data_IF_880639127180
#
_entry.id   IF_880639127180
#
_cell.length_a   1.000
_cell.length_b   1.000
_cell.length_c   1.000
_cell.angle_alpha   90.00
_cell.angle_beta   90.00
_cell.angle_gamma   90.00
#
_symmetry.space_group_name_H-M   'P 1'
#
loop_
_entity.id
_entity.type
_entity.pdbx_description
1 polymer ?
#
# COMPACT_ATOMS: atom_id res chain seq x y z
N UNK A 1 -9.49 25.84 -11.60
CA UNK A 1 -8.57 24.67 -11.61
C UNK A 1 -7.40 23.87 -12.62
N UNK A 2 -5.98 24.68 -11.96
CA UNK A 2 -5.31 24.63 -12.74
C UNK A 2 -4.71 22.75 -12.72
N UNK A 3 -5.06 22.31 -13.97
CA UNK A 3 -4.87 21.62 -14.73
C UNK A 3 -2.26 21.58 -14.42
N UNK A 4 -2.05 21.17 -13.16
CA UNK A 4 -0.51 20.97 -13.43
C UNK A 4 -0.68 20.37 -15.20
N UNK A 5 0.72 20.89 -15.61
CA UNK A 5 0.94 20.36 -16.97
C UNK A 5 1.55 19.34 -16.78
N UNK A 6 1.55 17.86 -17.77
CA UNK A 6 1.92 17.23 -17.70
C UNK A 6 3.48 16.96 -17.88
N UNK A 7 4.55 16.63 -17.07
CA UNK A 7 5.50 16.46 -17.40
C UNK A 7 6.34 16.54 -18.67
N UNK A 8 5.92 15.55 -19.66
CA UNK A 8 6.02 15.47 -20.75
C UNK A 8 4.64 15.74 -21.60
N UNK A 9 4.76 16.31 -22.70
CA UNK A 9 3.46 16.50 -23.97
C UNK A 9 3.60 15.04 -24.39
N UNK A 10 2.42 14.95 -25.40
CA UNK A 10 2.22 14.07 -26.64
C UNK A 10 3.03 14.28 -27.50
N UNK A 11 3.80 14.88 -28.15
CA UNK A 11 4.53 15.25 -29.30
C UNK A 11 5.95 14.69 -29.13
N UNK A 12 6.39 15.01 -27.48
CA UNK A 12 7.69 14.15 -27.17
C UNK A 12 7.60 12.64 -27.02
N UNK A 13 6.35 12.67 -26.23
CA UNK A 13 6.16 10.66 -26.23
C UNK A 13 6.02 10.19 -27.59
N UNK A 14 5.21 10.52 -28.35
CA UNK A 14 5.25 10.32 -29.80
C UNK A 14 5.96 9.39 -30.18
N UNK A 15 7.55 9.78 -30.24
CA UNK A 15 8.47 9.51 -31.66
C UNK A 15 8.92 7.87 -30.48
N UNK A 16 8.86 8.17 -28.95
CA UNK A 16 9.72 6.85 -28.60
C UNK A 16 9.10 5.57 -28.51
N UNK A 17 10.11 4.86 -28.91
CA UNK A 17 9.64 3.72 -29.42
C UNK A 17 10.37 2.66 -28.71
N UNK A 18 11.68 2.76 -28.35
CA UNK A 18 12.37 1.86 -27.37
C UNK A 18 13.09 2.47 -26.59
N UNK A 19 13.22 1.42 -25.37
CA UNK A 19 14.06 1.87 -24.02
C UNK A 19 14.67 3.04 -23.86
N UNK A 20 15.74 2.88 -24.73
CA UNK A 20 17.13 3.89 -24.86
C UNK A 20 16.38 5.46 -25.19
N UNK A 21 15.45 5.32 -26.10
CA UNK A 21 14.36 6.67 -26.29
C UNK A 21 13.84 7.65 -25.49
N UNK A 22 13.07 6.33 -24.68
CA UNK A 22 12.43 6.68 -23.49
C UNK A 22 13.63 7.40 -22.39
N UNK A 23 14.41 6.22 -21.98
CA UNK A 23 15.70 6.83 -21.33
C UNK A 23 16.19 8.19 -21.74
N UNK A 24 16.45 8.50 -22.63
CA UNK A 24 17.11 9.57 -23.28
C UNK A 24 16.02 10.92 -23.32
N UNK A 25 14.88 10.66 -23.27
CA UNK A 25 13.91 12.12 -22.96
C UNK A 25 13.94 12.33 -21.69
N UNK A 26 14.02 11.55 -20.71
CA UNK A 26 14.14 11.53 -19.66
C UNK A 26 15.55 11.86 -18.73
N UNK A 27 16.28 11.64 -19.45
CA UNK A 27 18.06 12.22 -19.20
C UNK A 27 17.97 13.48 -19.10
N UNK A 28 18.13 14.27 -21.04
CA UNK A 28 17.51 15.50 -21.41
C UNK A 28 16.58 16.59 -20.68
N UNK A 29 15.62 16.00 -19.98
CA UNK A 29 14.38 16.68 -19.10
C UNK A 29 15.39 16.76 -17.77
N UNK A 30 16.75 15.92 -17.30
CA UNK A 30 17.01 15.48 -16.28
C UNK A 30 15.88 15.63 -14.94
N UNK A 31 14.82 14.31 -15.19
CA UNK A 31 14.15 13.83 -14.44
C UNK A 31 14.70 12.96 -13.52
N UNK A 32 14.62 12.90 -12.55
CA UNK A 32 14.82 12.10 -11.09
C UNK A 32 14.31 10.85 -11.50
N UNK A 33 14.82 9.29 -11.64
CA UNK A 33 14.30 8.02 -12.00
C UNK A 33 14.39 7.30 -10.82
N UNK A 34 15.58 7.71 -9.10
CA UNK A 34 15.57 7.23 -8.06
C UNK A 34 13.89 6.92 -7.65
N UNK A 35 13.13 8.00 -7.36
CA UNK A 35 11.82 7.80 -6.78
C UNK A 35 10.89 7.15 -7.33
N UNK A 36 10.67 6.91 -9.01
CA UNK A 36 10.19 5.94 -9.73
C UNK A 36 10.76 4.39 -9.22
N UNK A 37 12.21 4.50 -9.24
CA UNK A 37 12.57 3.14 -9.03
C UNK A 37 12.53 2.31 -7.74
N UNK A 38 12.48 3.40 -6.63
CA UNK A 38 11.97 2.52 -5.72
C UNK A 38 10.68 2.43 -5.31
N UNK A 39 9.58 3.44 -6.42
CA UNK A 39 8.54 2.83 -5.94
C UNK A 39 8.12 1.48 -6.97
N UNK A 40 8.10 1.19 -7.74
CA UNK A 40 8.51 0.03 -8.30
C UNK A 40 8.92 -0.86 -7.68
N UNK A 41 10.08 -0.89 -7.30
CA UNK A 41 10.84 -1.80 -5.91
C UNK A 41 9.36 -2.48 -4.89
N UNK A 42 9.39 -1.01 -4.37
CA UNK A 42 8.39 -1.63 -2.92
C UNK A 42 6.93 -1.95 -3.52
N UNK A 43 6.42 -1.53 -4.52
CA UNK A 43 4.99 -2.17 -4.86
C UNK A 43 5.39 -3.86 -5.36
N UNK A 44 6.41 -4.13 -5.57
CA UNK A 44 6.88 -5.76 -6.02
C UNK A 44 6.83 -5.98 -5.35
N UNK A 45 7.75 -5.58 -3.73
CA UNK A 45 8.06 -6.57 -2.78
C UNK A 45 6.34 -6.63 -1.51
N UNK A 46 5.84 -5.38 -2.03
CA UNK A 46 4.38 -5.52 -1.07
C UNK A 46 3.70 -6.94 -1.95
N UNK A 47 3.28 -6.66 -2.90
CA UNK A 47 2.77 -7.96 -3.97
C UNK A 47 3.08 -9.44 -3.77
N UNK A 48 4.66 -9.14 -3.40
CA UNK A 48 5.20 -10.60 -2.96
C UNK A 48 4.63 -10.97 -1.58
N UNK A 49 5.15 -10.21 -0.65
CA UNK A 49 4.55 -10.12 0.68
C UNK A 49 3.02 -10.12 1.17
N UNK A 50 2.01 -9.76 -0.07
CA UNK A 50 0.35 -9.94 0.31
C UNK A 50 0.29 -11.60 -0.33
N UNK A 51 1.40 -12.07 -0.97
CA UNK A 51 1.26 -13.24 -1.62
C UNK A 51 1.26 -14.29 -0.48
N UNK A 52 2.31 -14.25 0.26
CA UNK A 52 2.96 -14.75 1.37
C UNK A 52 1.82 -14.74 2.87
N UNK A 53 1.09 -13.47 2.87
CA UNK A 53 -0.24 -13.36 3.84
C UNK A 53 -1.35 -14.08 3.59
N UNK A 54 -1.65 -14.03 1.89
CA UNK A 54 -2.76 -14.99 2.00
C UNK A 54 -2.21 -16.85 2.06
N UNK A 55 -1.01 -17.17 1.86
CA UNK A 55 -1.02 -18.49 2.59
C UNK A 55 -0.86 -18.50 3.97
N UNK A 56 -0.29 -17.42 4.61
CA UNK A 56 -0.23 -17.63 5.82
C UNK A 56 -2.10 -17.96 6.73
N UNK A 57 -2.60 -16.70 5.73
CA UNK A 57 -4.10 -17.18 6.17
C UNK A 57 -4.71 -18.20 6.30
N UNK A 58 -4.41 -18.66 5.11
CA UNK A 58 -5.06 -20.15 4.86
C UNK A 58 -4.05 -21.11 5.91
N UNK A 59 -3.37 -21.15 6.06
CA UNK A 59 -2.84 -21.93 7.10
C UNK A 59 -3.23 -22.07 8.42
N UNK A 60 -3.22 -20.21 9.12
CA UNK A 60 -4.05 -20.23 9.97
C UNK A 60 -5.60 -20.94 10.50
N UNK A 61 -6.02 -20.92 9.08
CA UNK A 61 -7.26 -21.38 8.93
C UNK A 61 -7.69 -22.42 9.32
N UNK A 62 -6.80 -23.68 8.54
CA UNK A 62 -6.52 -25.10 8.36
C UNK A 62 -6.09 -25.28 9.98
N UNK A 63 -5.52 -24.83 10.49
CA UNK A 63 -4.68 -24.89 11.72
C UNK A 63 -5.90 -24.88 12.60
N UNK A 64 -7.01 -23.72 12.61
CA UNK A 64 -7.72 -23.20 13.80
C UNK A 64 -7.17 -22.63 14.51
N UNK A 65 -6.36 -21.89 14.20
CA UNK A 65 -5.67 -20.85 15.15
C UNK A 65 -6.05 -19.44 14.82
N UNK A 66 -5.93 -18.85 16.11
CA UNK A 66 -6.44 -17.26 15.90
C UNK A 66 -5.09 -16.45 16.14
N UNK A 67 -4.97 -15.00 14.99
CA UNK A 67 -4.26 -14.50 15.19
C UNK A 67 -4.55 -12.69 15.81
N UNK A 68 -4.12 -12.20 16.73
CA UNK A 68 -4.72 -10.42 17.07
C UNK A 68 -3.38 -9.73 16.72
N UNK A 69 -3.41 -8.66 15.78
CA UNK A 69 -2.44 -7.75 15.65
C UNK A 69 -2.40 -6.19 15.89
N UNK A 70 -2.11 -5.91 16.56
CA UNK A 70 -2.01 -4.47 17.40
C UNK A 70 -1.07 -3.67 16.61
N UNK A 71 -1.61 -2.81 15.91
CA UNK A 71 -1.04 -1.21 15.19
C UNK A 71 -1.33 0.00 16.21
N UNK A 72 0.35 0.53 16.70
CA UNK A 72 -0.20 1.23 17.75
C UNK A 72 0.95 2.52 17.25
N UNK A 73 1.00 3.68 17.08
CA UNK A 73 1.80 4.93 17.19
C UNK A 73 1.32 6.35 17.23
N UNK A 74 1.87 7.18 16.58
CA UNK A 74 1.46 8.96 17.14
C UNK A 74 0.63 8.79 15.93
N UNK A 75 -0.57 10.08 15.84
CA UNK A 75 -1.06 10.59 14.85
C UNK A 75 -0.09 10.73 13.69
N UNK A 76 -0.68 10.78 12.59
CA UNK A 76 -0.05 10.42 11.10
C UNK A 76 0.85 9.84 11.27
N UNK A 77 1.34 8.76 12.10
CA UNK A 77 2.56 7.76 11.75
C UNK A 77 2.47 6.88 10.69
N UNK A 78 1.03 6.78 9.80
CA UNK A 78 0.61 5.73 8.73
C UNK A 78 0.41 4.64 8.81
N UNK A 79 -0.39 4.11 10.34
CA UNK A 79 -1.07 2.74 10.90
C UNK A 79 -2.51 2.21 9.90
N UNK A 80 -3.30 3.98 9.38
CA UNK A 80 -4.21 3.65 8.14
C UNK A 80 -3.73 3.56 7.07
N UNK A 81 -2.51 3.29 6.14
CA UNK A 81 -2.04 3.12 5.36
C UNK A 81 -1.37 1.49 5.67
N UNK A 82 -0.92 1.17 6.40
CA UNK A 82 -0.16 -0.01 6.72
C UNK A 82 -1.44 -1.04 6.45
N UNK A 83 -2.56 -0.78 7.76
CA UNK A 83 -3.50 -1.59 7.94
C UNK A 83 -4.51 -1.46 6.53
N UNK A 84 -4.45 -0.77 5.57
CA UNK A 84 -5.13 -0.67 4.58
C UNK A 84 -4.34 -1.80 3.43
N UNK A 85 -2.89 -1.80 3.13
CA UNK A 85 -2.24 -2.65 2.56
C UNK A 85 -2.06 -4.35 3.05
N UNK A 86 -2.19 -4.44 4.38
CA UNK A 86 -2.21 -5.98 5.04
C UNK A 86 -3.15 -6.07 4.40
N UNK A 87 -4.76 -5.79 4.85
CA UNK A 87 -6.27 -5.99 4.31
C UNK A 87 -6.51 -6.40 3.03
N UNK A 88 -5.25 -5.64 2.70
CA UNK A 88 -6.19 -5.74 0.63
C UNK A 88 -6.38 -6.55 0.26
N UNK A 89 -5.95 -8.14 0.30
CA UNK A 89 -6.22 -9.72 -0.33
C UNK A 89 -6.29 -10.45 0.28
N UNK A 90 -6.79 -9.76 1.64
CA UNK A 90 -7.40 -10.86 2.37
C UNK A 90 -8.92 -10.96 2.36
N UNK A 91 -9.02 -12.50 2.93
CA UNK A 91 -10.67 -13.16 2.53
C UNK A 91 -11.40 -12.21 4.22
N UNK A 92 -12.10 -11.19 4.06
CA UNK A 92 -12.97 -10.30 4.98
C UNK A 92 -13.74 -11.30 5.93
N UNK A 93 -14.24 -12.06 5.72
CA UNK A 93 -14.83 -13.19 6.65
C UNK A 93 -13.84 -13.95 7.52
N UNK A 94 -12.44 -14.18 6.65
CA UNK A 94 -11.45 -14.44 7.89
C UNK A 94 -10.85 -13.52 8.63
N UNK A 95 -10.22 -12.51 8.08
CA UNK A 95 -9.82 -11.52 8.65
C UNK A 95 -10.40 -10.33 8.62
N UNK A 96 -10.45 -9.30 10.38
CA UNK A 96 -11.08 -8.43 10.26
C UNK A 96 -10.07 -7.34 10.63
N UNK A 97 -10.82 -5.95 10.05
CA UNK A 97 -9.60 -4.60 11.02
C UNK A 97 -10.95 -4.15 11.81
N UNK A 98 -10.51 -3.95 13.09
CA UNK A 98 -11.48 -3.36 13.83
C UNK A 98 -10.79 -1.96 14.62
N UNK A 99 -11.22 -1.19 14.09
CA UNK A 99 -11.79 0.30 14.79
C UNK A 99 -12.04 0.59 15.95
N UNK A 100 -11.56 0.59 17.23
CA UNK A 100 -11.84 1.34 18.47
C UNK A 100 -11.99 2.26 18.29
N UNK A 101 -13.83 2.82 18.69
CA UNK A 101 -13.87 4.24 18.78
C UNK A 101 -13.80 4.81 20.24
N UNK A 102 -14.24 5.86 20.65
CA UNK A 102 -14.54 6.20 21.98
C UNK A 102 -15.20 5.22 22.99
N UNK A 103 -14.82 4.43 23.99
CA UNK A 103 -15.99 4.01 24.81
C UNK A 103 -17.35 4.57 24.82
N UNK A 104 -18.62 3.69 24.65
CA UNK A 104 -19.76 4.08 24.99
C UNK A 104 -20.05 4.57 26.47
N UNK A 105 -20.79 4.84 27.05
CA UNK A 105 -21.46 4.86 28.89
C UNK A 105 -21.60 3.69 28.78
N UNK A 106 -21.97 2.44 28.24
CA UNK A 106 -22.13 1.32 29.13
C UNK A 106 -20.55 0.69 29.31
N UNK A 107 -19.82 0.61 28.11
CA UNK A 107 -18.43 0.48 28.22
C UNK A 107 -17.86 0.65 28.83
N UNK A 108 -18.02 2.29 28.91
CA UNK A 108 -17.18 2.84 30.34
C UNK A 108 -17.61 2.06 31.33
N UNK A 109 -18.48 1.19 32.05
CA UNK A 109 -19.19 0.69 32.98
C UNK A 109 -18.41 -0.93 33.21
N UNK A 110 -17.67 -1.23 32.46
CA UNK A 110 -17.29 -2.31 31.90
C UNK A 110 -15.21 -2.51 32.70
N UNK A 111 -15.25 -3.36 32.76
CA UNK A 111 -14.03 -3.97 33.38
C UNK A 111 -12.98 -3.34 31.55
N UNK A 112 -11.79 -3.07 31.39
CA UNK A 112 -10.84 -2.40 30.53
C UNK A 112 -10.61 -3.61 30.04
#
# INVERSE_FOLDING_TARGET
MSTEPFLFSNEEIAPIATRADLEHLLFERMVHLTPVYDRIQYETDLELLQIELLKMQNWITQQGMRVAILFEGRDAAGKGGAIRRFMRYLNPRAAKAVALGKPSDIEKGHWY
#
